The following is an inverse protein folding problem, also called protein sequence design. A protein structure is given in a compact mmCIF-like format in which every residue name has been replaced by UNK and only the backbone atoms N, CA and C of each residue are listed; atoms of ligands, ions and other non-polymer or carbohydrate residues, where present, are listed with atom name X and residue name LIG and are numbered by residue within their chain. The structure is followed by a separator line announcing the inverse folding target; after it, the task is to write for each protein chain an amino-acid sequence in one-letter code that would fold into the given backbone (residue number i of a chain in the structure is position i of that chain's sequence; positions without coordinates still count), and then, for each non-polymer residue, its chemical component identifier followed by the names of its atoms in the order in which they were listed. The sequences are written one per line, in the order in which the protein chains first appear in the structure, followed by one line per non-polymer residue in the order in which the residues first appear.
data_IF_359698164692
#
_entry.id   IF_359698164692
#
_cell.length_a   1.000
_cell.length_b   1.000
_cell.length_c   1.000
_cell.angle_alpha   90.00
_cell.angle_beta   90.00
_cell.angle_gamma   90.00
#
_symmetry.space_group_name_H-M   'P 1'
#
loop_
_entity.id
_entity.type
_entity.pdbx_description
1 polymer ?
#
# COMPACT_ATOMS: atom_id res chain seq x y z
N UNK A 1 29.55 -13.73 2.37
CA UNK A 1 28.85 -12.86 3.31
C UNK A 1 28.09 -12.09 2.93
N UNK A 2 28.59 -11.19 1.31
CA UNK A 2 27.63 -10.43 0.35
C UNK A 2 26.89 -11.48 -0.28
N UNK A 3 27.66 -12.70 -0.76
CA UNK A 3 26.64 -13.55 -1.71
C UNK A 3 25.95 -14.06 -0.89
N UNK A 4 25.39 -14.34 0.20
CA UNK A 4 24.23 -14.92 0.49
C UNK A 4 23.42 -13.71 0.96
N UNK A 5 23.83 -12.72 1.31
CA UNK A 5 22.59 -11.32 0.75
C UNK A 5 22.15 -11.46 -0.32
N UNK A 6 23.39 -11.77 -1.70
CA UNK A 6 22.98 -11.91 -2.81
C UNK A 6 22.17 -12.68 -4.02
N UNK A 7 22.36 -13.98 -3.28
CA UNK A 7 21.61 -14.79 -3.46
C UNK A 7 20.38 -15.12 -2.53
N UNK A 8 19.97 -14.61 -2.17
CA UNK A 8 18.94 -14.75 -1.05
C UNK A 8 17.64 -14.25 -1.93
N UNK A 9 16.57 -15.09 -1.70
CA UNK A 9 14.76 -14.72 -1.89
C UNK A 9 14.89 -13.53 -2.02
N UNK A 10 15.14 -13.20 -0.60
CA UNK A 10 14.52 -12.23 0.80
C UNK A 10 15.40 -11.21 0.97
N UNK A 11 16.33 -10.55 0.47
CA UNK A 11 17.85 -10.05 0.73
C UNK A 11 17.49 -8.39 2.03
N UNK A 12 15.80 -8.35 1.95
CA UNK A 12 15.56 -7.03 2.71
C UNK A 12 15.22 -7.59 4.27
N UNK A 13 15.19 -8.89 4.84
CA UNK A 13 15.32 -9.43 6.14
C UNK A 13 16.41 -9.88 6.25
N UNK A 14 17.58 -10.13 5.45
CA UNK A 14 19.09 -10.86 5.92
C UNK A 14 19.59 -9.57 6.08
N UNK A 15 20.51 -10.05 7.43
CA UNK A 15 21.33 -9.06 8.51
C UNK A 15 22.85 -8.67 7.43
N UNK A 16 22.80 -7.36 7.24
CA UNK A 16 24.24 -6.87 6.41
C UNK A 16 25.28 -7.25 6.86
N UNK A 17 26.48 -7.69 6.17
CA UNK A 17 27.55 -8.08 6.55
C UNK A 17 28.82 -7.14 6.85
N UNK A 18 29.05 -7.23 7.97
CA UNK A 18 30.29 -6.49 8.89
C UNK A 18 30.14 -5.29 9.17
N UNK A 19 30.48 -4.10 8.82
CA UNK A 19 30.36 -2.66 9.19
C UNK A 19 28.82 -1.66 9.57
N UNK A 20 28.10 -2.74 8.41
CA UNK A 20 27.00 -2.85 7.77
C UNK A 20 25.85 -3.17 8.53
N UNK A 21 26.08 -3.55 9.69
CA UNK A 21 24.67 -4.30 10.20
C UNK A 21 24.35 -3.02 11.52
N UNK A 22 25.56 -1.88 11.14
CA UNK A 22 25.12 -0.72 12.52
C UNK A 22 24.11 0.34 12.15
N UNK A 23 24.01 -0.24 10.50
CA UNK A 23 23.33 0.98 9.81
C UNK A 23 21.41 0.85 10.56
N UNK A 24 20.97 2.35 10.71
CA UNK A 24 19.82 2.50 10.69
C UNK A 24 18.90 1.75 9.26
N UNK A 25 17.37 1.69 9.99
CA UNK A 25 16.57 0.86 8.21
C UNK A 25 16.45 1.59 7.23
N UNK A 26 16.75 2.80 6.68
CA UNK A 26 17.01 3.88 5.90
C UNK A 26 18.23 3.58 4.69
N UNK A 27 19.00 3.77 6.07
CA UNK A 27 20.64 3.50 5.39
C UNK A 27 20.48 1.63 4.54
N UNK A 28 20.00 1.04 5.62
CA UNK A 28 20.47 -0.02 5.06
C UNK A 28 19.58 -0.74 3.25
N UNK A 29 18.04 0.24 3.40
CA UNK A 29 17.37 0.52 2.03
C UNK A 29 18.36 0.84 1.16
N UNK A 30 19.31 1.85 0.98
CA UNK A 30 20.32 2.40 0.18
C UNK A 30 20.90 1.60 -0.22
N UNK A 31 21.98 0.57 0.60
CA UNK A 31 22.71 -0.75 0.25
C UNK A 31 21.96 -1.67 -0.13
N UNK A 32 20.71 -2.25 0.08
CA UNK A 32 20.00 -3.23 -0.54
C UNK A 32 20.00 -2.55 -1.89
N UNK A 33 19.29 -0.96 -2.20
CA UNK A 33 19.12 -0.96 -3.85
C UNK A 33 20.06 -0.62 -4.27
N UNK A 34 21.55 -1.04 -3.84
CA UNK A 34 22.68 -0.66 -4.45
C UNK A 34 23.19 -1.93 -5.11
N UNK A 35 22.77 -3.19 -4.59
CA UNK A 35 22.77 -4.47 -4.37
C UNK A 35 21.41 -5.59 -5.30
N UNK A 36 20.53 -5.27 -5.04
CA UNK A 36 19.00 -5.90 -5.36
C UNK A 36 18.06 -4.77 -5.66
N UNK A 37 18.19 -4.17 -6.33
CA UNK A 37 17.53 -2.84 -6.74
C UNK A 37 15.52 -3.52 -6.96
N UNK A 38 16.04 -4.87 -7.51
CA UNK A 38 14.52 -5.58 -7.59
C UNK A 38 13.65 -6.05 -6.43
N UNK A 39 14.44 -6.03 -5.66
CA UNK A 39 13.68 -6.19 -3.71
C UNK A 39 13.67 -4.52 -3.13
N UNK A 40 14.29 -3.42 -3.76
CA UNK A 40 13.54 -2.35 -3.13
C UNK A 40 11.90 -1.96 -2.76
N UNK A 41 11.39 -2.16 -4.08
CA UNK A 41 9.92 -1.70 -3.75
C UNK A 41 9.31 -2.73 -2.48
N UNK A 42 9.39 -3.77 -2.26
CA UNK A 42 9.16 -4.72 -1.14
C UNK A 42 9.73 -4.05 0.23
N UNK A 43 11.53 -3.67 0.31
CA UNK A 43 12.12 -3.23 1.51
C UNK A 43 11.42 -1.81 1.80
N UNK A 44 11.14 -0.91 1.24
CA UNK A 44 10.45 0.56 1.24
C UNK A 44 9.01 -0.19 1.73
N UNK A 45 8.42 -1.03 1.59
CA UNK A 45 6.80 -1.43 2.26
C UNK A 45 7.13 -1.60 3.65
N UNK A 46 8.13 -2.30 4.23
CA UNK A 46 8.15 -3.20 5.27
C UNK A 46 8.92 -1.81 6.20
N UNK A 47 9.70 -0.88 5.50
CA UNK A 47 10.13 0.32 6.20
C UNK A 47 9.09 1.10 6.59
N UNK A 48 7.86 1.75 5.93
CA UNK A 48 6.62 2.22 5.54
C UNK A 48 5.76 1.70 6.53
N UNK A 49 5.79 0.43 6.61
CA UNK A 49 4.75 -0.44 7.92
C UNK A 49 5.34 -0.01 9.18
N UNK A 50 6.45 -0.46 9.22
CA UNK A 50 7.47 -0.12 10.61
C UNK A 50 7.24 1.35 10.96
N UNK A 51 7.94 2.02 10.13
CA UNK A 51 7.70 3.49 10.83
C UNK A 51 6.59 3.88 11.06
N UNK A 52 5.12 3.72 10.22
CA UNK A 52 4.62 4.28 10.42
C UNK A 52 3.09 3.61 10.81
N UNK A 53 3.22 2.52 10.20
CA UNK A 53 2.58 1.12 10.65
C UNK A 53 1.82 0.55 9.31
N UNK A 54 1.36 -0.73 9.81
CA UNK A 54 0.92 -1.38 8.35
C UNK A 54 -0.72 -0.89 7.71
N UNK A 55 -1.69 -0.03 7.95
CA UNK A 55 -2.13 1.10 7.89
C UNK A 55 -1.72 1.42 6.21
N UNK A 56 -0.19 2.12 6.49
CA UNK A 56 0.17 2.58 5.21
C UNK A 56 0.05 2.21 4.18
N UNK A 57 0.76 0.68 4.30
CA UNK A 57 1.37 -0.47 3.45
C UNK A 57 -0.14 -1.25 3.01
N UNK A 58 -1.12 -1.39 3.49
CA UNK A 58 -2.47 -1.86 3.05
C UNK A 58 -3.03 -0.81 2.26
N UNK A 59 -3.91 -1.05 1.33
CA UNK A 59 -5.27 -0.50 0.64
C UNK A 59 -6.20 -0.32 1.49
N UNK A 60 -6.52 0.64 1.98
CA UNK A 60 -7.86 0.76 2.79
C UNK A 60 -8.86 0.14 1.96
N UNK A 61 -10.34 -0.40 3.04
CA UNK A 61 -11.39 -1.00 1.93
C UNK A 61 -11.76 -0.27 1.49
N UNK A 62 -12.85 -0.16 0.65
CA UNK A 62 -13.51 0.70 0.10
C UNK A 62 -14.81 0.91 0.61
N UNK A 63 -15.01 2.12 0.68
CA UNK A 63 -16.49 2.98 1.72
C UNK A 63 -16.72 3.50 1.19
N UNK A 64 -18.12 3.39 0.18
CA UNK A 64 -18.97 4.05 -0.44
C UNK A 64 -19.66 5.02 0.38
N UNK A 65 -20.17 4.68 1.70
CA UNK A 65 -21.17 5.02 2.50
C UNK A 65 -20.32 6.21 2.93
N UNK A 66 -19.20 5.99 3.61
CA UNK A 66 -18.23 7.21 4.04
C UNK A 66 -17.95 8.59 2.95
N UNK A 67 -17.23 8.05 1.58
CA UNK A 67 -17.03 9.12 0.63
C UNK A 67 -17.86 9.68 0.35
N UNK A 68 -19.29 8.84 0.11
CA UNK A 68 -20.90 9.68 -0.12
C UNK A 68 -20.65 10.85 0.88
N UNK A 69 -20.66 10.64 2.04
CA UNK A 69 -21.28 11.08 3.10
C UNK A 69 -20.47 12.84 3.41
N UNK A 70 -18.94 12.28 2.84
CA UNK A 70 -18.22 13.22 2.64
C UNK A 70 -18.45 14.38 0.98
N UNK A 71 -19.47 13.69 0.39
CA UNK A 71 -19.50 14.47 -0.46
C UNK A 71 -20.55 15.12 -1.02
N UNK A 72 -20.22 15.75 -1.91
CA UNK A 72 -22.01 16.83 -1.97
C UNK A 72 -22.03 17.62 -3.68
N UNK A 73 -23.03 17.94 -3.73
CA UNK A 73 -23.39 18.75 -5.40
C UNK A 73 -22.36 19.16 -6.04
N UNK A 74 -21.55 19.84 -5.41
CA UNK A 74 -20.16 20.74 -6.04
C UNK A 74 -18.85 19.68 -6.09
N UNK A 75 -19.08 18.79 -5.06
CA UNK A 75 -17.75 17.65 -4.69
C UNK A 75 -17.90 16.43 -5.24
N UNK A 76 -17.34 15.99 -6.62
CA UNK A 76 -18.13 14.62 -7.58
C UNK A 76 -17.28 13.42 -6.91
N UNK A 77 -18.15 12.54 -6.63
CA UNK A 77 -17.13 11.15 -6.68
C UNK A 77 -16.58 10.36 -7.80
N UNK A 78 -15.44 10.13 -7.65
CA UNK A 78 -14.98 9.65 -8.74
C UNK A 78 -14.38 8.44 -8.72
N UNK A 79 -14.49 7.38 -9.21
CA UNK A 79 -13.87 6.07 -9.74
C UNK A 79 -12.71 5.52 -10.12
N UNK A 80 -12.29 5.35 -9.59
CA UNK A 80 -10.91 4.92 -10.77
C UNK A 80 -11.26 3.03 -10.49
N UNK A 81 -10.98 2.77 -11.91
CA UNK A 81 -11.44 1.14 -12.00
C UNK A 81 -10.17 0.77 -12.97
N UNK A 82 -10.06 -0.55 -12.29
CA UNK A 82 -9.57 -1.84 -12.99
C UNK A 82 -10.09 -2.57 -14.33
N UNK A 83 -9.14 -2.98 -15.53
CA UNK A 83 -9.65 -3.53 -16.41
C UNK A 83 -10.75 -4.92 -15.42
N UNK A 84 -12.32 -5.18 -16.18
CA UNK A 84 -12.69 -6.41 -15.61
C UNK A 84 -13.87 -5.79 -13.80
N UNK A 85 -13.09 -4.75 -13.64
CA UNK A 85 -14.07 -3.93 -12.21
C UNK A 85 -15.47 -3.34 -12.58
N UNK A 86 -16.76 -3.35 -12.42
CA UNK A 86 -17.83 -2.02 -12.87
C UNK A 86 -18.61 -2.10 -11.40
N UNK A 87 -18.35 -0.83 -10.79
CA UNK A 87 -18.61 -0.70 -9.07
C UNK A 87 -20.58 -0.15 -9.44
N UNK A 88 -20.68 0.16 -10.88
CA UNK A 88 -21.96 0.37 -11.19
C UNK A 88 -23.33 -0.41 -10.08
N UNK A 89 -23.22 -1.56 -10.37
CA UNK A 89 -24.41 -2.59 -9.75
C UNK A 89 -24.66 -2.10 -8.28
N UNK A 90 -22.90 -2.24 -7.33
CA UNK A 90 -23.15 -1.82 -5.51
C UNK A 90 -23.86 -0.44 -5.72
N UNK A 91 -23.15 0.57 -6.97
CA UNK A 91 -23.33 2.28 -6.64
C UNK A 91 -25.03 2.34 -6.93
N UNK A 92 -25.98 1.23 -8.07
CA UNK A 92 -27.26 1.39 -8.01
C UNK A 92 -27.92 1.06 -6.98
N UNK A 93 -27.96 0.00 -6.30
CA UNK A 93 -28.13 -0.39 -5.03
C UNK A 93 -28.19 0.28 -3.82
N UNK A 94 -27.23 0.74 -4.02
CA UNK A 94 -26.40 2.02 -2.81
C UNK A 94 -27.30 3.34 -2.63
N UNK A 95 -27.63 3.78 -4.15
CA UNK A 95 -28.64 4.87 -4.57
C UNK A 95 -30.11 4.22 -3.86
N UNK A 96 -30.33 3.49 -4.19
CA UNK A 96 -31.79 2.74 -4.23
C UNK A 96 -32.11 2.76 -2.24
N UNK A 97 -31.42 2.22 -1.67
CA UNK A 97 -31.29 2.13 -0.69
C UNK A 97 -31.50 3.54 0.80
N UNK A 98 -30.61 4.58 -0.01
CA UNK A 98 -30.59 5.76 0.15
C UNK A 98 -32.29 6.57 0.07
N UNK A 99 -32.70 5.95 -1.04
CA UNK A 99 -33.86 6.91 -1.50
C UNK A 99 -34.94 6.39 -0.99
N UNK A 100 -35.07 5.17 -0.04
CA UNK A 100 -36.26 4.61 0.75
C UNK A 100 -36.28 4.78 1.86
N UNK A 101 -35.02 5.16 2.06
CA UNK A 101 -34.60 5.99 3.91
C UNK A 101 -35.32 7.35 3.90
N UNK A 102 -35.77 8.19 2.99
CA UNK A 102 -36.55 9.47 2.90
C UNK A 102 -37.80 9.09 2.75
N UNK A 103 -38.47 8.53 2.76
CA UNK A 103 -39.81 8.05 2.68
C UNK A 103 -40.29 7.46 3.60
#
# INVERSE_FOLDING_TARGET
QWQILYDSSDPHTETLPGRWHKLDQFQRLLVLRAIRPDKVVVAVTDYVASELGEQFTTPPPFDLQGTFNESNATTPLVFVLSAGTDPTGELLLFADSRRQAVR
#
